data_IF_864641227718
#
_entry.id   IF_864641227718
#
_cell.length_a   1.000
_cell.length_b   1.000
_cell.length_c   1.000
_cell.angle_alpha   90.00
_cell.angle_beta   90.00
_cell.angle_gamma   90.00
#
_symmetry.space_group_name_H-M   'P 1'
#
loop_
_entity.id
_entity.type
_entity.pdbx_description
1 polymer ?
#
# COMPACT_ATOMS: atom_id res chain seq x y z
N UNK A 1 12.39 12.63 19.90
CA UNK A 1 13.00 11.81 18.87
C UNK A 1 13.06 12.56 17.43
N UNK A 2 13.87 13.34 16.48
CA UNK A 2 13.30 13.52 15.47
C UNK A 2 13.06 12.60 14.41
N UNK A 3 11.50 12.49 14.21
CA UNK A 3 11.83 11.56 12.85
C UNK A 3 13.06 11.83 11.82
N UNK A 4 13.38 10.63 11.36
CA UNK A 4 14.35 10.57 10.05
C UNK A 4 13.25 9.85 9.27
N UNK A 5 12.79 11.17 8.33
CA UNK A 5 12.72 10.91 6.95
C UNK A 5 13.38 9.91 6.22
N UNK A 6 13.27 8.74 6.16
CA UNK A 6 14.16 7.89 5.28
C UNK A 6 13.31 8.08 3.78
N UNK A 7 14.15 8.97 2.97
CA UNK A 7 13.72 8.72 1.68
C UNK A 7 14.46 7.60 0.90
N UNK A 8 13.35 6.95 0.25
CA UNK A 8 13.89 5.71 -0.83
C UNK A 8 13.18 6.15 -2.35
N UNK A 9 14.18 4.92 -2.98
CA UNK A 9 13.77 4.84 -4.39
C UNK A 9 12.64 3.65 -4.74
N UNK A 10 11.65 3.63 -5.55
CA UNK A 10 11.03 2.60 -5.78
C UNK A 10 10.26 3.12 -7.38
N UNK A 11 10.80 1.50 -7.79
CA UNK A 11 10.68 1.49 -9.18
C UNK A 11 9.87 0.49 -9.59
N UNK A 12 9.07 0.61 -10.47
CA UNK A 12 8.05 -0.20 -10.84
C UNK A 12 8.15 -0.85 -12.32
N UNK A 13 7.81 -2.36 -12.49
CA UNK A 13 7.94 -2.51 -13.93
C UNK A 13 6.57 -3.72 -14.32
N UNK A 14 6.17 -3.82 -15.58
CA UNK A 14 5.13 -4.53 -16.12
C UNK A 14 5.73 -6.11 -16.02
N UNK A 15 5.19 -6.43 -15.72
CA UNK A 15 5.40 -8.28 -15.43
C UNK A 15 4.77 -9.40 -15.99
N UNK A 16 4.64 -9.79 -17.28
CA UNK A 16 3.99 -10.69 -18.14
C UNK A 16 4.01 -11.83 -17.00
N UNK A 17 3.04 -13.00 -17.40
CA UNK A 17 2.67 -14.05 -16.89
C UNK A 17 4.31 -15.19 -16.87
N UNK A 18 4.80 -15.40 -17.69
CA UNK A 18 6.12 -15.41 -18.04
C UNK A 18 7.07 -15.34 -17.63
N UNK A 19 7.82 -13.75 -17.29
CA UNK A 19 8.42 -13.21 -16.36
C UNK A 19 7.99 -13.65 -15.50
N UNK A 20 6.58 -13.40 -14.78
CA UNK A 20 6.83 -13.65 -13.49
C UNK A 20 7.28 -14.71 -12.54
N UNK A 21 7.00 -16.04 -13.81
CA UNK A 21 7.16 -17.51 -13.47
C UNK A 21 8.90 -17.28 -13.10
N UNK A 22 9.29 -16.94 -14.29
CA UNK A 22 10.91 -16.79 -14.27
C UNK A 22 11.49 -16.09 -12.90
N UNK A 23 11.30 -14.83 -12.74
CA UNK A 23 11.46 -14.24 -11.47
C UNK A 23 11.28 -14.78 -10.28
N UNK A 24 10.03 -15.43 -9.75
CA UNK A 24 9.94 -16.20 -8.65
C UNK A 24 10.90 -17.37 -8.45
N UNK A 25 11.12 -18.53 -9.53
CA UNK A 25 12.32 -19.25 -9.97
C UNK A 25 13.70 -18.48 -8.88
N UNK A 26 13.93 -17.34 -10.20
CA UNK A 26 15.17 -16.52 -9.08
C UNK A 26 15.21 -16.26 -7.92
N UNK A 27 14.46 -15.43 -8.06
CA UNK A 27 14.57 -14.85 -6.75
C UNK A 27 14.56 -15.83 -5.44
N UNK A 28 13.63 -16.74 -5.72
CA UNK A 28 13.72 -18.07 -4.25
C UNK A 28 15.35 -18.23 -4.22
N UNK A 29 16.20 -18.16 -5.42
CA UNK A 29 17.46 -18.50 -5.14
C UNK A 29 18.35 -17.38 -3.85
N UNK A 30 18.06 -16.34 -3.66
CA UNK A 30 18.69 -15.18 -3.24
C UNK A 30 17.69 -14.55 -2.21
N UNK A 31 16.44 -14.76 -2.24
CA UNK A 31 15.51 -14.07 -1.16
C UNK A 31 14.77 -15.23 -0.57
N UNK A 32 14.18 -14.59 0.98
CA UNK A 32 13.02 -15.62 1.73
C UNK A 32 12.08 -14.77 1.41
N UNK A 33 11.06 -15.72 1.81
CA UNK A 33 8.95 -15.75 1.66
C UNK A 33 9.25 -14.56 2.78
N UNK A 34 8.12 -13.90 2.39
CA UNK A 34 7.62 -12.72 3.64
C UNK A 34 7.11 -14.10 4.44
N UNK A 35 7.64 -13.92 6.14
CA UNK A 35 6.59 -14.52 7.11
C UNK A 35 5.61 -14.66 7.64
N UNK A 36 4.89 -13.52 6.50
CA UNK A 36 3.17 -13.21 7.01
C UNK A 36 2.67 -13.96 6.09
N UNK A 37 2.96 -14.56 5.29
CA UNK A 37 2.23 -15.64 4.21
C UNK A 37 1.89 -16.41 4.97
N UNK A 38 0.61 -17.35 4.63
CA UNK A 38 -0.25 -18.18 4.80
C UNK A 38 0.52 -19.64 4.26
N UNK A 39 -0.28 -20.34 4.14
CA UNK A 39 0.79 -22.18 3.75
C UNK A 39 0.60 -22.16 2.33
N UNK A 40 -0.85 -21.20 1.75
CA UNK A 40 -0.77 -21.02 -0.12
C UNK A 40 0.57 -20.22 -0.10
N UNK A 41 1.29 -19.56 0.42
CA UNK A 41 2.14 -18.83 -0.34
C UNK A 41 1.45 -17.11 -0.23
N UNK A 42 0.44 -16.93 -0.14
CA UNK A 42 -0.34 -15.37 -0.51
C UNK A 42 -1.12 -15.23 0.73
N UNK A 43 -0.93 -14.02 0.65
CA UNK A 43 -2.17 -13.02 1.46
C UNK A 43 -3.15 -11.79 0.89
N UNK A 44 -4.03 -11.69 1.35
CA UNK A 44 -4.74 -10.71 0.19
C UNK A 44 -4.43 -9.53 1.08
N UNK A 45 -4.19 -8.21 0.47
CA UNK A 45 -4.21 -6.53 0.84
C UNK A 45 -5.80 -5.97 0.40
N UNK A 46 -6.25 -5.63 0.66
CA UNK A 46 -6.97 -4.56 0.60
C UNK A 46 -6.78 -3.38 0.85
N UNK A 47 -7.36 -2.07 0.19
CA UNK A 47 -6.80 -1.02 0.29
C UNK A 47 -7.28 0.00 0.06
N UNK A 48 -7.73 0.80 0.83
CA UNK A 48 -8.70 2.09 0.31
C UNK A 48 -8.34 3.70 0.41
N UNK A 49 -8.14 4.28 -0.90
CA UNK A 49 -7.99 5.39 -0.85
C UNK A 49 -8.50 6.58 -0.56
N UNK A 50 -8.17 7.81 -0.03
CA UNK A 50 -8.94 9.04 0.26
C UNK A 50 -8.19 9.84 -0.85
N UNK A 51 -9.37 10.66 -0.51
CA UNK A 51 -8.87 12.09 -1.52
C UNK A 51 -10.14 12.94 -1.45
N UNK A 52 -9.95 14.42 -1.71
CA UNK A 52 -10.96 15.02 -0.85
C UNK A 52 -12.02 15.41 -2.50
N UNK A 53 -13.34 16.04 -2.15
CA UNK A 53 -14.50 16.17 -3.14
C UNK A 53 -13.74 17.29 -5.01
N UNK A 54 -12.34 17.72 -4.24
CA UNK A 54 -11.70 18.00 -5.60
C UNK A 54 -11.16 17.11 -6.61
N UNK A 55 -10.84 15.94 -6.22
CA UNK A 55 -10.20 14.54 -7.09
C UNK A 55 -8.82 15.23 -6.36
N UNK A 56 -8.34 15.70 -5.24
CA UNK A 56 -6.70 16.80 -5.77
C UNK A 56 -5.50 15.58 -5.78
N UNK A 57 -5.94 14.24 -5.43
CA UNK A 57 -5.04 13.54 -5.16
C UNK A 57 -4.80 12.63 -6.45
N UNK A 58 -6.12 12.44 -7.16
CA UNK A 58 -5.69 11.67 -8.84
C UNK A 58 -5.32 13.17 -9.61
N UNK A 59 -5.99 14.16 -9.38
CA UNK A 59 -5.30 15.12 -10.21
C UNK A 59 -3.98 15.42 -10.21
N UNK A 60 -3.63 15.50 -8.86
CA UNK A 60 -2.07 15.85 -9.15
C UNK A 60 -1.11 14.55 -9.26
N UNK A 61 -1.38 13.47 -9.34
CA UNK A 61 -1.35 11.64 -10.10
C UNK A 61 -1.01 12.33 -11.91
N UNK A 62 -2.14 12.51 -12.31
CA UNK A 62 -2.30 12.61 -13.53
C UNK A 62 -1.80 14.07 -14.19
N UNK A 63 -1.68 15.10 -13.88
CA UNK A 63 -0.62 16.10 -13.92
C UNK A 63 0.74 16.29 -13.50
N UNK A 64 1.19 15.36 -13.10
CA UNK A 64 2.47 14.91 -13.06
C UNK A 64 3.50 15.72 -11.86
N UNK A 65 2.11 16.20 -10.83
CA UNK A 65 2.94 17.05 -9.73
C UNK A 65 3.94 16.44 -8.99
N UNK A 66 5.07 17.29 -8.93
CA UNK A 66 6.32 16.39 -7.97
C UNK A 66 6.36 15.99 -6.97
N UNK A 67 5.56 17.00 -6.28
CA UNK A 67 5.41 16.91 -4.74
C UNK A 67 4.09 16.54 -4.51
N UNK A 68 3.55 15.42 -4.06
CA UNK A 68 2.28 14.84 -3.94
C UNK A 68 2.19 13.78 -3.03
N UNK A 69 0.78 13.62 -2.48
CA UNK A 69 0.48 12.75 -1.17
C UNK A 69 -0.83 11.95 -1.38
N UNK A 70 -0.71 10.82 -0.45
CA UNK A 70 -1.73 9.94 -0.86
C UNK A 70 -2.04 8.86 0.72
N UNK A 71 -3.05 9.37 0.93
CA UNK A 71 -4.00 8.99 2.31
C UNK A 71 -4.58 7.62 2.00
N UNK A 72 -4.24 6.45 2.19
CA UNK A 72 -4.98 5.02 1.92
C UNK A 72 -4.80 4.48 3.79
N UNK A 73 -6.06 3.63 3.94
CA UNK A 73 -6.46 2.70 4.97
C UNK A 73 -6.06 0.93 4.33
N UNK A 74 -5.03 0.30 5.16
CA UNK A 74 -4.91 -1.03 4.43
C UNK A 74 -5.39 -2.28 5.34
N UNK A 75 -5.63 -3.32 5.38
CA UNK A 75 -6.03 -4.36 6.11
C UNK A 75 -5.60 -5.78 5.34
N UNK A 76 -4.92 -6.82 6.21
CA UNK A 76 -4.47 -7.72 5.44
C UNK A 76 -5.83 -9.26 5.63
N UNK A 77 -6.07 -9.64 4.76
CA UNK A 77 -6.99 -11.10 5.10
C UNK A 77 -8.49 -11.10 5.43
N UNK A 78 -8.68 -10.11 4.87
CA UNK A 78 -10.23 -9.83 5.77
C UNK A 78 -10.45 -9.34 7.26
N UNK A 79 -9.18 -9.27 7.50
CA UNK A 79 -9.10 -9.05 9.16
C UNK A 79 -8.91 -7.75 9.93
N UNK A 80 -9.80 -7.02 10.28
CA UNK A 80 -10.21 -5.67 10.89
C UNK A 80 -9.65 -5.14 12.15
N UNK A 81 -8.95 -6.34 12.99
CA UNK A 81 -8.47 -6.25 14.19
C UNK A 81 -6.73 -5.41 13.45
N UNK A 82 -6.45 -5.26 12.66
CA UNK A 82 -5.10 -4.84 12.02
C UNK A 82 -5.11 -4.07 11.03
N UNK A 83 -6.04 -2.74 10.93
CA UNK A 83 -5.83 -1.50 10.12
C UNK A 83 -5.19 -0.68 10.29
N UNK A 84 -3.95 -0.51 9.25
CA UNK A 84 -3.05 1.42 9.12
C UNK A 84 -3.43 2.10 8.37
N UNK A 85 -3.34 3.42 8.51
CA UNK A 85 -3.32 4.48 8.05
C UNK A 85 -2.07 5.04 7.42
N UNK A 86 -1.62 5.00 6.38
CA UNK A 86 -0.43 4.42 5.53
C UNK A 86 -0.60 6.48 4.91
N UNK A 87 0.13 6.94 4.79
CA UNK A 87 0.52 8.79 4.22
C UNK A 87 1.90 7.97 3.09
N UNK A 88 1.58 8.26 2.23
CA UNK A 88 3.29 7.95 0.86
C UNK A 88 3.16 9.68 0.44
N UNK A 89 4.20 10.02 0.72
CA UNK A 89 4.46 11.07 -0.18
C UNK A 89 5.85 10.89 -1.14
N UNK A 90 5.20 11.06 -2.10
CA UNK A 90 6.14 11.10 -3.52
C UNK A 90 7.01 12.96 -3.72
N UNK A 91 8.19 13.09 -3.90
CA UNK A 91 8.93 14.62 -3.94
C UNK A 91 9.90 13.77 -5.18
N UNK A 92 9.76 14.27 -6.31
CA UNK A 92 10.43 14.17 -7.65
C UNK A 92 10.52 12.32 -7.63
N UNK A 93 12.10 11.38 -7.75
CA UNK A 93 12.28 10.15 -7.92
C UNK A 93 12.20 9.78 -5.86
N UNK A 94 11.79 10.81 -5.32
CA UNK A 94 11.84 9.77 -3.84
C UNK A 94 10.46 9.36 -2.92
N UNK A 95 10.39 8.44 -2.40
CA UNK A 95 9.09 7.90 -2.07
C UNK A 95 9.33 7.90 -0.25
N UNK A 96 8.28 8.55 0.83
CA UNK A 96 8.39 8.39 1.68
C UNK A 96 6.72 7.67 2.27
N UNK A 97 7.26 6.91 3.48
CA UNK A 97 5.98 6.48 4.02
C UNK A 97 6.37 6.17 5.29
N UNK A 98 4.62 6.83 5.41
CA UNK A 98 4.56 7.31 7.18
C UNK A 98 3.21 6.41 7.56
N UNK A 99 3.20 5.44 8.28
CA UNK A 99 2.59 4.77 9.40
C UNK A 99 1.70 4.73 10.67
N UNK A 100 0.37 4.84 10.45
CA UNK A 100 -0.17 4.74 12.12
C UNK A 100 -1.28 3.96 11.84
N UNK A 101 -1.56 3.55 13.32
CA UNK A 101 -2.40 2.51 14.04
C UNK A 101 -3.98 3.26 14.17
N UNK A 102 -4.82 3.53 13.39
CA UNK A 102 -5.69 4.50 14.07
C UNK A 102 -6.86 4.22 14.64
N UNK A 103 -7.50 4.98 15.77
CA UNK A 103 -8.33 4.63 16.99
C UNK A 103 -9.22 3.93 16.49
N UNK A 104 -9.65 2.76 17.61
CA UNK A 104 -10.99 1.87 17.46
C UNK A 104 -12.25 2.62 17.05
N UNK A 105 -12.36 3.30 17.30
CA UNK A 105 -13.69 4.40 16.80
C UNK A 105 -13.80 4.34 15.48
N UNK A 106 -12.64 4.61 14.70
CA UNK A 106 -12.32 4.82 13.49
C UNK A 106 -12.85 3.59 12.42
N UNK A 107 -11.76 2.48 13.08
CA UNK A 107 -11.44 1.17 12.05
C UNK A 107 -12.91 0.65 12.54
N UNK A 108 -14.27 0.86 13.07
CA UNK A 108 -15.53 0.30 13.30
C UNK A 108 -16.71 1.20 11.95
N UNK A 109 -16.23 2.66 11.20
CA UNK A 109 -16.83 3.09 10.29
C UNK A 109 -16.80 2.70 9.55
N UNK A 110 -15.54 1.94 9.02
CA UNK A 110 -15.02 1.30 7.55
C UNK A 110 -15.79 0.25 6.91
N UNK A 111 -16.15 -0.84 7.95
CA UNK A 111 -16.92 -2.16 7.39
C UNK A 111 -17.96 -2.10 6.78
N UNK A 112 -18.52 -0.44 6.82
CA UNK A 112 -20.02 -0.46 6.16
C UNK A 112 -19.99 0.07 4.72
N UNK A 113 -18.79 1.02 4.33
CA UNK A 113 -18.61 1.43 3.18
C UNK A 113 -18.45 0.30 1.85
N UNK A 114 -17.86 -1.26 2.25
CA UNK A 114 -17.33 -2.21 0.95
C UNK A 114 -18.10 -3.20 1.21
N UNK A 115 -19.49 -3.06 0.39
CA UNK A 115 -20.05 -4.25 0.18
C UNK A 115 -19.50 -5.67 -0.31
N UNK A 116 -19.22 -6.73 0.70
CA UNK A 116 -18.08 -7.83 0.51
C UNK A 116 -19.01 -8.76 -0.63
N UNK A 117 -18.05 -8.34 -2.14
CA UNK A 117 -18.98 -8.91 -3.08
C UNK A 117 -18.47 -10.78 -2.97
N UNK A 118 -19.76 -11.12 -3.14
CA UNK A 118 -19.97 -12.61 -3.35
C UNK A 118 -19.03 -13.88 -3.68
#
# INVERSE_FOLDING_TARGET
>A
MPEQNVYRHELKYCVSCGDYLALRSRLRAVMQPDPHVGPGGVYQIRSVYFDNFRDKALREKLDGVQKREKFRIRWYDGRLSLIHLEKKMKINNLCLKRMVRPSRRFTRLLPRACPTTT
#
